data_IF_328725172534
#
_entry.id   IF_328725172534
#
_cell.length_a   1.000
_cell.length_b   1.000
_cell.length_c   1.000
_cell.angle_alpha   90.00
_cell.angle_beta   90.00
_cell.angle_gamma   90.00
#
_symmetry.space_group_name_H-M   'P 1'
#
loop_
_entity.id
_entity.type
_entity.pdbx_description
1 polymer ?
#
# COMPACT_ATOMS: atom_id res chain seq x y z
N UNK A 1 18.29 -10.59 -9.56
CA UNK A 1 19.64 -10.50 -10.41
C UNK A 1 20.24 -12.21 -10.09
N UNK A 2 20.45 -12.62 -8.53
CA UNK A 2 20.91 -13.68 -8.30
C UNK A 2 20.13 -14.53 -8.50
N UNK A 3 19.19 -14.79 -8.41
CA UNK A 3 18.20 -16.06 -8.59
C UNK A 3 17.55 -16.76 -9.97
N UNK A 4 17.82 -15.78 -11.01
CA UNK A 4 17.73 -15.96 -12.63
C UNK A 4 19.08 -16.44 -12.61
N UNK A 5 20.23 -16.19 -12.15
CA UNK A 5 21.58 -16.96 -12.91
C UNK A 5 21.73 -18.06 -11.83
N UNK A 6 21.43 -18.44 -10.54
CA UNK A 6 21.21 -19.91 -10.15
C UNK A 6 20.20 -20.49 -11.05
N UNK A 7 19.04 -20.00 -11.17
CA UNK A 7 18.16 -21.03 -12.15
C UNK A 7 18.49 -21.09 -13.36
N UNK A 8 18.96 -20.44 -14.74
CA UNK A 8 18.90 -20.65 -15.92
C UNK A 8 20.47 -21.11 -16.24
N UNK A 9 21.72 -20.94 -15.21
CA UNK A 9 23.06 -20.50 -15.71
C UNK A 9 23.55 -21.46 -14.74
N UNK A 10 23.75 -21.69 -13.67
CA UNK A 10 24.25 -22.66 -12.65
C UNK A 10 23.08 -24.27 -12.71
N UNK A 11 21.58 -23.79 -12.81
CA UNK A 11 21.04 -24.64 -12.79
C UNK A 11 21.04 -25.63 -11.26
N UNK A 12 21.34 -25.22 -10.68
CA UNK A 12 21.16 -25.90 -9.11
C UNK A 12 19.60 -25.36 -8.09
N UNK A 13 19.39 -26.29 -8.80
CA UNK A 13 17.56 -26.80 -8.40
C UNK A 13 17.33 -26.29 -6.48
N UNK A 14 18.20 -27.20 -6.01
CA UNK A 14 18.40 -27.37 -5.04
C UNK A 14 18.90 -26.13 -3.96
N UNK A 15 19.92 -25.16 -4.22
CA UNK A 15 20.25 -24.32 -3.99
C UNK A 15 19.29 -22.87 -4.31
N UNK A 16 18.50 -22.99 -5.47
CA UNK A 16 17.39 -22.10 -6.09
C UNK A 16 16.31 -22.24 -4.64
N UNK A 17 15.69 -23.36 -4.33
CA UNK A 17 14.85 -23.71 -3.09
C UNK A 17 15.16 -23.08 -2.35
N UNK A 18 16.96 -23.43 -1.91
CA UNK A 18 17.00 -22.77 -0.56
C UNK A 18 17.11 -21.57 -0.10
N UNK A 19 17.25 -20.79 -1.60
CA UNK A 19 17.13 -19.31 -1.38
C UNK A 19 15.99 -19.09 -1.46
N UNK A 20 15.07 -19.27 -2.05
CA UNK A 20 13.48 -19.12 -2.30
C UNK A 20 12.81 -19.03 -0.72
N UNK A 21 13.18 -20.15 -0.17
CA UNK A 21 12.98 -20.37 1.61
C UNK A 21 13.56 -19.07 2.47
N UNK A 22 14.89 -19.08 2.32
CA UNK A 22 15.62 -18.03 2.67
C UNK A 22 14.79 -16.54 2.94
N UNK A 23 14.52 -16.60 1.80
CA UNK A 23 14.23 -14.74 1.54
C UNK A 23 12.15 -15.26 1.72
N UNK A 24 11.74 -16.10 1.40
CA UNK A 24 10.72 -15.87 2.15
C UNK A 24 10.22 -16.30 3.58
N UNK A 25 10.93 -17.01 4.54
CA UNK A 25 10.77 -16.95 5.52
C UNK A 25 12.31 -16.15 6.57
N UNK A 26 12.85 -16.49 6.08
CA UNK A 26 13.94 -15.43 7.33
C UNK A 26 14.29 -13.90 7.17
N UNK A 27 13.58 -13.43 5.83
CA UNK A 27 13.81 -12.08 5.17
C UNK A 27 12.49 -11.40 6.07
N UNK A 28 11.42 -12.47 5.86
CA UNK A 28 9.97 -11.89 5.95
C UNK A 28 9.76 -11.90 7.66
N UNK A 29 10.40 -12.97 8.03
CA UNK A 29 10.66 -13.09 10.25
C UNK A 29 10.88 -11.43 10.59
N UNK A 30 11.97 -11.34 9.66
CA UNK A 30 13.60 -10.05 10.25
C UNK A 30 12.19 -9.15 10.13
N UNK A 31 12.08 -8.51 8.95
CA UNK A 31 10.95 -7.76 8.70
C UNK A 31 10.11 -7.21 9.70
N UNK A 32 9.26 -8.60 10.19
CA UNK A 32 8.11 -8.26 10.69
C UNK A 32 8.89 -8.54 12.32
N UNK A 33 9.56 -8.33 12.35
CA UNK A 33 10.13 -8.27 13.78
C UNK A 33 10.49 -6.70 14.01
N UNK A 34 11.48 -6.67 12.63
CA UNK A 34 11.92 -4.95 12.75
C UNK A 34 10.62 -4.09 13.05
N UNK A 35 9.73 -4.37 12.30
CA UNK A 35 8.45 -3.71 12.04
C UNK A 35 7.84 -2.98 13.06
N UNK A 36 7.42 -4.54 14.19
CA UNK A 36 6.54 -4.87 15.68
C UNK A 36 7.30 -4.23 16.77
N UNK A 37 8.81 -4.67 16.95
CA UNK A 37 9.51 -5.03 18.17
C UNK A 37 10.29 -3.53 18.00
N UNK A 38 11.27 -3.38 17.20
CA UNK A 38 11.96 -2.36 17.28
C UNK A 38 10.99 -0.93 17.62
N UNK A 39 9.81 -0.68 17.42
CA UNK A 39 9.25 0.64 17.65
C UNK A 39 8.83 0.46 19.26
N UNK A 40 8.36 -0.73 19.79
CA UNK A 40 7.80 -1.45 21.03
C UNK A 40 9.25 -1.01 21.80
N UNK A 41 10.55 -1.50 21.63
CA UNK A 41 11.69 -1.10 22.07
C UNK A 41 12.80 0.03 22.31
N UNK A 42 12.15 0.92 21.44
CA UNK A 42 12.24 2.34 21.16
C UNK A 42 11.84 2.95 22.06
N UNK A 43 10.15 2.79 22.08
CA UNK A 43 9.36 3.67 23.15
C UNK A 43 9.41 3.26 24.50
N UNK A 44 10.28 2.19 24.97
CA UNK A 44 10.75 1.71 26.15
C UNK A 44 11.42 2.43 26.50
N UNK A 45 13.06 2.13 25.96
CA UNK A 45 13.70 3.18 25.66
C UNK A 45 14.06 4.18 26.10
N UNK A 46 13.15 5.43 25.49
CA UNK A 46 12.87 6.39 25.39
C UNK A 46 12.20 7.18 26.15
N UNK A 47 11.43 6.41 26.67
CA UNK A 47 10.33 6.41 28.15
C UNK A 47 11.27 6.73 29.65
N UNK A 48 12.24 5.11 29.73
CA UNK A 48 13.01 5.14 30.55
C UNK A 48 14.09 6.17 30.85
N UNK A 49 14.71 6.85 29.58
CA UNK A 49 15.92 7.43 29.46
C UNK A 49 14.86 9.03 30.31
N UNK A 50 13.78 9.44 29.44
CA UNK A 50 12.83 10.43 30.02
C UNK A 50 12.61 10.33 31.60
N UNK A 51 12.15 9.33 31.58
CA UNK A 51 12.14 9.21 33.43
C UNK A 51 13.56 9.33 34.46
N UNK A 52 14.53 8.68 33.50
CA UNK A 52 15.74 9.46 34.74
C UNK A 52 16.57 10.41 34.44
N UNK A 53 15.50 11.03 33.07
CA UNK A 53 16.21 12.70 32.69
C UNK A 53 15.44 13.56 33.51
N UNK A 54 14.08 13.21 33.80
CA UNK A 54 13.56 13.68 35.02
C UNK A 54 13.79 14.15 36.24
N UNK A 55 14.25 12.88 37.16
CA UNK A 55 14.48 12.40 37.92
C UNK A 55 15.62 13.28 38.66
N UNK A 56 16.68 13.31 37.06
CA UNK A 56 18.18 14.16 37.14
C UNK A 56 18.08 15.60 37.70
N UNK A 57 16.75 15.79 36.48
CA UNK A 57 16.56 17.50 36.60
C UNK A 57 15.36 18.14 37.39
N UNK A 58 14.89 17.09 38.30
CA UNK A 58 14.06 17.46 39.15
C UNK A 58 15.39 17.75 40.31
N UNK A 59 16.78 17.15 40.90
CA UNK A 59 17.65 17.19 41.08
C UNK A 59 18.07 19.29 41.19
N UNK A 60 18.08 19.07 39.94
CA UNK A 60 19.07 20.91 39.22
C UNK A 60 17.99 21.71 39.03
N UNK A 61 16.76 21.48 39.09
CA UNK A 61 15.59 22.33 39.05
C UNK A 61 15.25 23.29 40.00
N UNK A 62 15.64 22.55 41.26
CA UNK A 62 15.61 22.60 42.63
C UNK A 62 15.86 24.32 42.99
N UNK A 63 17.28 24.22 42.24
CA UNK A 63 18.57 25.32 42.34
C UNK A 63 18.06 27.12 41.67
N UNK A 64 16.88 26.50 40.44
CA UNK A 64 16.59 27.85 39.75
C UNK A 64 15.47 28.51 39.60
N UNK A 65 14.35 27.69 40.61
CA UNK A 65 12.90 28.44 40.39
C UNK A 65 13.43 29.68 41.35
N UNK A 66 14.20 30.18 42.35
CA UNK A 66 13.74 31.38 43.45
C UNK A 66 14.42 32.03 42.59
N UNK A 67 14.92 32.45 41.15
CA UNK A 67 15.80 33.37 40.60
C UNK A 67 14.76 33.72 39.53
N UNK A 68 13.72 33.22 39.25
CA UNK A 68 13.25 33.64 37.63
C UNK A 68 11.92 34.47 37.51
N UNK A 69 11.06 33.84 38.59
CA UNK A 69 9.95 34.82 39.29
C UNK A 69 9.86 36.26 39.20
N UNK A 70 11.13 36.83 39.68
CA UNK A 70 11.02 38.51 39.35
C UNK A 70 11.14 38.90 37.93
N UNK A 71 11.32 38.13 36.71
CA UNK A 71 11.76 39.33 35.40
C UNK A 71 10.51 39.31 34.34
N UNK A 72 9.31 38.43 34.30
CA UNK A 72 8.25 38.55 33.63
C UNK A 72 7.48 38.99 33.62
N UNK A 73 6.96 39.90 33.97
CA UNK A 73 5.92 40.77 34.44
C UNK A 73 5.46 41.70 33.27
N UNK A 74 5.75 41.40 32.02
CA UNK A 74 5.15 42.33 30.57
C UNK A 74 4.14 41.93 29.94
N UNK A 75 3.77 42.67 30.01
CA UNK A 75 2.46 42.61 28.81
C UNK A 75 2.47 42.63 27.53
N UNK A 76 2.22 41.52 27.19
CA UNK A 76 1.89 41.61 25.44
C UNK A 76 0.87 41.23 24.98
N UNK A 77 0.49 42.28 23.94
CA UNK A 77 -0.71 42.11 23.35
C UNK A 77 -0.91 40.96 22.52
N UNK A 78 -2.08 40.37 22.51
CA UNK A 78 -2.22 39.08 21.96
C UNK A 78 -3.47 39.24 20.92
N UNK A 79 -3.19 39.58 19.80
CA UNK A 79 -4.67 39.59 18.91
C UNK A 79 -5.41 38.58 19.07
N UNK A 80 -5.23 37.26 19.47
CA UNK A 80 -6.32 36.03 19.56
C UNK A 80 -7.56 36.18 20.71
N UNK A 81 -7.30 37.07 21.96
CA UNK A 81 -7.40 37.37 23.07
C UNK A 81 -9.07 37.05 23.17
N UNK A 82 -9.58 36.36 21.85
CA UNK A 82 -11.15 36.07 21.86
C UNK A 82 -11.14 34.34 21.60
N UNK A 83 -10.09 33.95 21.38
CA UNK A 83 -10.09 32.57 20.99
C UNK A 83 -10.39 31.82 22.18
N UNK A 84 -11.10 30.57 22.55
CA UNK A 84 -10.81 30.07 24.09
C UNK A 84 -9.53 28.98 24.04
N UNK A 85 -8.43 29.53 24.58
CA UNK A 85 -7.16 28.41 24.23
C UNK A 85 -7.64 26.98 25.40
N UNK A 86 -7.30 26.44 25.37
CA UNK A 86 -6.91 24.93 26.13
C UNK A 86 -6.33 25.40 27.19
N UNK A 87 -6.78 24.57 28.39
CA UNK A 87 -5.81 24.59 29.79
C UNK A 87 -4.83 24.13 29.44
N UNK A 88 -3.72 24.51 29.77
CA UNK A 88 -1.77 24.02 29.92
C UNK A 88 -2.55 22.42 30.10
N UNK A 89 -3.35 21.95 31.00
CA UNK A 89 -2.73 20.53 31.75
C UNK A 89 -4.38 19.56 30.79
N UNK A 90 -5.13 20.02 29.73
CA UNK A 90 -5.91 19.77 29.06
C UNK A 90 -5.27 17.97 28.43
N UNK A 91 -5.65 16.75 28.81
CA UNK A 91 -5.11 15.52 28.24
C UNK A 91 -4.71 15.37 26.87
N UNK A 92 -5.73 16.36 26.18
CA UNK A 92 -5.83 16.77 24.23
C UNK A 92 -4.22 17.13 24.06
N UNK A 93 -3.72 17.76 24.74
CA UNK A 93 -2.39 18.65 24.92
C UNK A 93 -1.46 17.74 24.58
N UNK A 94 -1.34 16.63 25.68
CA UNK A 94 -0.23 15.57 26.04
C UNK A 94 -0.68 14.94 25.07
N UNK A 95 -1.58 14.31 23.61
CA UNK A 95 -2.08 13.28 22.71
C UNK A 95 -1.25 13.96 22.13
N UNK A 96 -1.69 15.12 22.03
CA UNK A 96 -1.06 16.11 20.48
C UNK A 96 0.68 15.74 20.52
N UNK A 97 0.98 16.34 21.50
CA UNK A 97 2.47 16.12 21.82
C UNK A 97 3.40 15.00 21.43
N UNK A 98 2.60 13.62 22.17
CA UNK A 98 2.71 12.35 21.70
C UNK A 98 2.59 11.79 20.45
N UNK A 99 1.33 12.49 19.66
CA UNK A 99 1.08 11.91 18.25
C UNK A 99 2.49 13.03 17.40
N UNK A 100 2.70 14.33 17.37
CA UNK A 100 3.42 15.08 16.91
C UNK A 100 5.28 14.36 16.95
N UNK A 101 5.41 13.91 18.29
CA UNK A 101 7.12 12.96 18.24
C UNK A 101 7.29 11.78 17.28
N UNK A 102 6.01 11.19 17.12
CA UNK A 102 5.63 9.90 15.83
C UNK A 102 6.69 10.27 14.80
N UNK A 103 6.84 9.06 13.80
CA UNK A 103 7.55 9.52 12.28
C UNK A 103 6.17 9.77 11.47
N UNK A 104 6.62 10.56 10.31
CA UNK A 104 5.29 10.42 9.34
C UNK A 104 5.46 8.82 8.16
N UNK A 105 4.03 9.01 7.87
CA UNK A 105 4.06 8.19 7.06
C UNK A 105 3.94 8.58 5.90
N UNK A 106 4.99 7.75 5.14
CA UNK A 106 5.63 8.62 3.80
C UNK A 106 4.83 7.99 2.40
N UNK A 107 4.05 6.94 3.20
CA UNK A 107 3.40 6.27 1.95
C UNK A 107 3.06 5.05 1.85
N UNK A 108 2.60 4.46 1.11
CA UNK A 108 2.15 2.80 0.87
C UNK A 108 3.10 2.36 -0.09
N UNK A 109 4.23 2.65 -0.40
CA UNK A 109 5.25 2.39 -1.72
C UNK A 109 5.45 0.93 -1.04
N UNK A 110 6.37 1.24 0.21
CA UNK A 110 7.02 0.01 0.71
C UNK A 110 6.36 -1.18 1.20
N UNK A 111 5.18 -1.22 1.88
CA UNK A 111 4.42 -2.36 1.57
C UNK A 111 3.89 -2.46 0.56
N UNK A 112 3.42 -2.10 -0.42
CA UNK A 112 3.55 -2.92 -1.64
C UNK A 112 4.24 -3.85 -2.46
N UNK A 113 5.61 -2.72 -1.81
CA UNK A 113 7.15 -2.99 -2.58
C UNK A 113 7.20 -5.06 -1.89
N UNK A 114 7.28 -5.00 -0.63
CA UNK A 114 7.16 -6.12 0.42
C UNK A 114 6.16 -7.46 -0.52
N UNK A 115 5.01 -7.18 -0.47
CA UNK A 115 3.56 -7.97 -1.38
C UNK A 115 4.41 -7.91 -2.82
N UNK A 116 4.87 -7.81 -3.81
CA UNK A 116 5.24 -7.44 -4.36
C UNK A 116 6.23 -8.26 -4.89
N UNK A 117 7.68 -7.94 -4.03
CA UNK A 117 8.61 -8.93 -3.85
C UNK A 117 8.31 -10.56 -3.09
N UNK A 118 7.37 -10.80 -2.62
CA UNK A 118 6.77 -12.22 -1.86
C UNK A 118 6.28 -12.55 -3.07
N UNK A 119 5.30 -11.80 -3.33
CA UNK A 119 4.31 -12.67 -4.98
C UNK A 119 5.33 -13.04 -6.06
N UNK A 120 6.32 -12.11 -6.40
CA UNK A 120 7.34 -12.12 -7.59
C UNK A 120 8.31 -13.99 -6.97
N UNK A 121 8.55 -14.01 -5.65
CA UNK A 121 9.35 -15.23 -5.40
C UNK A 121 8.20 -16.68 -5.39
N UNK A 122 7.34 -16.78 -5.32
CA UNK A 122 5.95 -17.23 -5.16
C UNK A 122 6.08 -18.03 -6.58
N UNK A 123 5.82 -16.56 -7.34
CA UNK A 123 5.26 -16.97 -8.99
C UNK A 123 6.47 -17.07 -9.57
N UNK A 124 7.39 -16.91 -10.03
CA UNK A 124 8.14 -17.01 -10.71
C UNK A 124 9.01 -18.47 -10.38
N UNK A 125 8.99 -18.86 -9.27
CA UNK A 125 9.75 -20.13 -9.00
C UNK A 125 8.60 -21.10 -8.43
N UNK A 126 7.18 -20.99 -8.59
CA UNK A 126 6.36 -21.86 -8.02
C UNK A 126 6.90 -23.54 -8.52
N UNK A 127 7.31 -24.07 -10.15
CA UNK A 127 7.74 -25.23 -9.84
C UNK A 127 8.68 -26.04 -9.29
N UNK A 128 9.40 -25.14 -8.54
CA UNK A 128 10.78 -25.47 -8.01
C UNK A 128 10.71 -25.93 -6.84
N UNK A 129 9.65 -24.49 -5.97
CA UNK A 129 9.50 -24.73 -4.77
C UNK A 129 8.18 -24.38 -4.31
N UNK A 130 6.89 -25.37 -4.84
CA UNK A 130 5.11 -25.08 -4.50
C UNK A 130 4.69 -24.77 -3.58
N UNK A 131 5.75 -24.88 -2.59
CA UNK A 131 5.29 -24.94 -0.70
C UNK A 131 5.37 -23.00 -0.83
N UNK A 132 6.25 -22.61 -0.99
CA UNK A 132 6.09 -21.13 -1.31
C UNK A 132 4.69 -20.16 -1.01
N UNK A 133 3.59 -20.84 -1.99
CA UNK A 133 2.41 -20.53 -1.44
C UNK A 133 1.92 -20.38 0.13
N UNK A 134 1.94 -21.75 0.90
CA UNK A 134 1.51 -21.68 1.92
C UNK A 134 2.54 -20.86 2.72
N UNK A 135 4.08 -20.76 2.97
CA UNK A 135 4.34 -19.85 3.56
C UNK A 135 3.99 -18.31 3.74
N UNK A 136 4.20 -17.97 2.10
CA UNK A 136 3.63 -16.70 1.58
C UNK A 136 1.90 -16.70 2.38
N UNK A 137 1.04 -17.30 2.50
CA UNK A 137 -0.25 -17.11 3.17
C UNK A 137 -0.27 -17.10 4.60
N UNK A 138 1.05 -18.02 5.35
CA UNK A 138 0.91 -17.41 6.80
C UNK A 138 1.74 -16.01 7.31
N UNK A 139 2.67 -15.92 6.58
CA UNK A 139 3.23 -14.21 6.44
C UNK A 139 2.25 -12.89 6.17
N UNK A 140 1.62 -13.35 4.98
CA UNK A 140 0.37 -12.25 5.15
C UNK A 140 -1.08 -12.40 6.49
N UNK A 141 -0.97 -13.58 7.07
CA UNK A 141 -1.75 -13.40 8.00
C UNK A 141 -1.02 -12.55 9.43
N UNK A 142 0.17 -12.66 9.23
CA UNK A 142 0.88 -11.90 10.43
C UNK A 142 1.12 -10.20 9.83
N UNK A 143 1.36 -10.24 8.54
CA UNK A 143 1.08 -8.72 7.89
C UNK A 143 0.39 -8.06 8.35
N UNK A 144 -1.01 -8.31 8.23
CA UNK A 144 -2.33 -8.21 8.52
C UNK A 144 -2.49 -7.13 9.71
N UNK A 145 -1.31 -7.98 10.65
CA UNK A 145 -1.48 -7.83 11.93
C UNK A 145 -0.15 -6.90 12.43
N UNK A 146 1.04 -7.07 11.57
CA UNK A 146 1.78 -6.08 12.24
C UNK A 146 1.53 -4.48 11.35
N UNK A 147 0.97 -4.58 9.96
CA UNK A 147 0.50 -3.49 9.55
C UNK A 147 -0.03 -2.55 10.37
N UNK A 148 -1.44 -3.23 10.72
CA UNK A 148 -1.91 -2.35 11.24
C UNK A 148 -1.76 -2.15 12.73
N UNK A 149 -0.92 -2.38 13.48
CA UNK A 149 -0.19 -2.04 15.07
C UNK A 149 0.78 -0.85 13.84
N UNK A 150 1.67 -1.16 12.94
CA UNK A 150 2.95 -0.14 12.77
C UNK A 150 1.35 1.53 12.39
N UNK A 151 0.45 0.79 11.82
CA UNK A 151 -0.18 2.39 11.66
C UNK A 151 -1.15 3.52 12.83
N UNK A 152 -1.38 1.81 13.86
CA UNK A 152 -1.79 2.62 14.85
C UNK A 152 -1.32 3.09 16.21
N UNK A 153 0.34 2.57 16.57
CA UNK A 153 0.98 2.43 17.25
C UNK A 153 2.39 3.19 17.16
N UNK A 154 2.38 3.41 15.61
CA UNK A 154 4.12 3.60 15.50
C UNK A 154 3.81 4.93 14.71
N UNK A 155 3.28 5.54 13.89
CA UNK A 155 3.41 6.49 12.94
C UNK A 155 1.83 7.57 13.24
N UNK A 156 2.10 8.88 13.12
CA UNK A 156 1.34 9.90 13.03
C UNK A 156 -0.07 8.91 12.05
N UNK A 157 -1.13 10.34 12.48
CA UNK A 157 -2.27 9.47 11.52
C UNK A 157 -1.80 9.95 9.93
N UNK A 158 -1.71 9.49 9.22
CA UNK A 158 -1.45 9.89 7.57
C UNK A 158 -3.17 10.51 7.59
N UNK A 159 -2.79 11.40 6.52
CA UNK A 159 -4.18 11.99 6.18
C UNK A 159 -4.15 11.30 4.90
N UNK A 160 -6.03 11.36 4.99
CA UNK A 160 -6.63 10.59 4.21
C UNK A 160 -6.83 10.99 2.43
N UNK A 161 -6.35 10.40 1.46
CA UNK A 161 -6.03 10.19 0.35
C UNK A 161 -6.96 9.56 -0.29
N UNK A 162 -7.99 10.12 -1.52
CA UNK A 162 -8.87 9.63 -2.36
C UNK A 162 -8.62 9.07 -3.34
N UNK A 163 -7.99 7.57 -3.57
CA UNK A 163 -7.80 7.13 -4.36
C UNK A 163 -8.75 6.27 -5.37
N UNK A 164 -8.53 6.23 -6.24
CA UNK A 164 -9.39 4.75 -7.48
C UNK A 164 -9.02 3.38 -7.70
N UNK A 165 -7.56 3.36 -7.31
CA UNK A 165 -7.39 1.67 -7.58
C UNK A 165 -5.69 1.96 -6.26
N UNK A 166 -4.76 1.09 -6.85
CA UNK A 166 -3.67 0.70 -6.44
C UNK A 166 -2.18 1.09 -6.93
N UNK A 167 -3.08 1.77 -8.19
CA UNK A 167 -2.06 2.61 -9.81
C UNK A 167 -0.95 2.03 -10.15
N UNK A 168 -0.02 1.98 -10.06
CA UNK A 168 0.74 1.49 -11.22
C UNK A 168 1.18 0.18 -10.47
N UNK A 169 0.91 -0.20 -9.50
CA UNK A 169 1.30 -1.83 -8.46
C UNK A 169 0.40 -2.84 -9.77
N UNK A 170 -0.69 -2.54 -10.11
CA UNK A 170 -1.70 -3.33 -11.04
C UNK A 170 -0.71 -3.77 -11.76
N UNK A 171 -0.28 -2.77 -12.62
CA UNK A 171 0.21 -3.12 -14.20
C UNK A 171 1.85 -4.05 -13.47
N UNK A 172 2.13 -3.76 -12.73
CA UNK A 172 4.20 -4.78 -11.97
C UNK A 172 3.19 -5.98 -11.43
N UNK A 173 2.47 -6.14 -11.10
CA UNK A 173 1.96 -7.43 -10.74
C UNK A 173 1.09 -8.31 -12.47
N UNK A 174 0.85 -7.86 -13.15
CA UNK A 174 0.48 -8.15 -14.12
C UNK A 174 1.35 -8.78 -15.26
N UNK A 175 3.16 -7.69 -14.89
CA UNK A 175 4.06 -8.26 -15.78
C UNK A 175 4.61 -8.97 -15.36
N UNK A 176 5.13 -9.44 -13.62
CA UNK A 176 5.37 -10.40 -12.96
C UNK A 176 4.58 -11.81 -13.41
N UNK A 177 3.62 -11.40 -13.29
CA UNK A 177 2.57 -12.68 -13.74
C UNK A 177 2.28 -13.16 -15.10
N UNK A 178 3.03 -12.45 -15.95
CA UNK A 178 3.34 -12.86 -16.93
C UNK A 178 4.44 -13.62 -17.44
N UNK A 179 5.66 -12.81 -16.85
CA UNK A 179 7.13 -13.06 -16.57
C UNK A 179 7.35 -14.79 -15.80
N UNK A 180 6.13 -15.11 -14.94
CA UNK A 180 6.32 -16.21 -14.28
C UNK A 180 5.89 -17.50 -15.07
N UNK A 181 5.29 -16.99 -16.58
CA UNK A 181 4.67 -18.63 -17.26
C UNK A 181 6.26 -19.01 -17.82
N UNK A 182 6.98 -17.77 -18.63
CA UNK A 182 8.10 -17.93 -19.38
C UNK A 182 9.20 -19.05 -18.35
N UNK A 183 9.24 -17.87 -16.65
CA UNK A 183 10.04 -18.74 -16.03
C UNK A 183 9.72 -20.17 -15.59
N UNK A 184 8.44 -20.18 -15.31
CA UNK A 184 8.28 -22.08 -14.71
C UNK A 184 8.33 -22.67 -16.13
N UNK A 185 7.79 -22.60 -17.50
CA UNK A 185 8.30 -23.63 -18.25
C UNK A 185 9.43 -23.66 -18.68
N UNK A 186 10.25 -22.19 -18.39
CA UNK A 186 11.98 -22.65 -18.64
C UNK A 186 12.48 -23.31 -17.73
N UNK A 187 11.98 -23.41 -16.42
CA UNK A 187 12.50 -24.08 -15.08
C UNK A 187 11.86 -26.07 -15.30
N UNK A 188 10.70 -26.09 -15.91
CA UNK A 188 10.36 -27.64 -15.98
C UNK A 188 11.40 -27.71 -16.79
N UNK A 189 11.74 -27.01 -18.48
CA UNK A 189 12.14 -27.38 -18.83
C UNK A 189 13.62 -28.36 -19.07
N UNK A 190 14.21 -27.23 -17.92
CA UNK A 190 15.50 -27.71 -17.13
C UNK A 190 15.75 -28.77 -16.18
N UNK A 191 14.61 -28.61 -15.99
CA UNK A 191 14.47 -30.15 -14.43
C UNK A 191 15.13 -31.30 -15.12
N UNK A 192 15.79 -31.72 -13.75
CA UNK A 192 16.77 -33.08 -14.22
C UNK A 192 15.28 -34.20 -13.98
N UNK A 193 14.65 -33.65 -13.25
CA UNK A 193 13.50 -34.93 -12.94
C UNK A 193 12.36 -34.84 -14.31
N UNK A 194 11.78 -34.03 -14.97
CA UNK A 194 11.23 -34.41 -16.16
C UNK A 194 12.01 -34.39 -17.20
N UNK A 195 13.50 -34.47 -17.27
CA UNK A 195 14.03 -34.73 -18.62
C UNK A 195 14.28 -36.26 -18.14
N UNK A 196 14.49 -36.79 -16.95
CA UNK A 196 14.02 -38.17 -16.76
C UNK A 196 12.81 -39.46 -16.98
N UNK A 197 11.83 -38.39 -17.43
CA UNK A 197 10.37 -39.03 -17.38
C UNK A 197 10.34 -38.82 -18.88
N UNK A 198 11.07 -38.44 -19.68
CA UNK A 198 11.23 -37.99 -21.32
C UNK A 198 12.66 -38.47 -21.81
N UNK A 199 12.95 -39.93 -21.17
CA UNK A 199 14.18 -39.96 -21.79
C UNK A 199 14.37 -40.27 -23.50
N UNK A 200 13.54 -40.83 -24.01
CA UNK A 200 13.77 -41.27 -25.19
C UNK A 200 13.29 -39.60 -26.54
N UNK A 201 12.74 -38.71 -25.44
CA UNK A 201 12.58 -37.25 -26.53
C UNK A 201 13.67 -36.82 -27.03
N UNK A 202 14.19 -36.54 -28.37
CA UNK A 202 15.04 -35.66 -28.89
C UNK A 202 15.20 -34.19 -28.36
N UNK A 203 16.51 -33.66 -28.05
CA UNK A 203 16.52 -32.68 -27.64
C UNK A 203 15.92 -31.45 -28.32
N UNK A 204 15.51 -31.23 -29.22
CA UNK A 204 14.51 -30.21 -30.31
C UNK A 204 13.17 -30.26 -29.79
N UNK A 205 12.92 -31.94 -29.93
CA UNK A 205 11.47 -32.08 -29.66
C UNK A 205 10.81 -31.75 -28.33
N UNK A 206 12.00 -31.99 -27.48
CA UNK A 206 11.52 -31.96 -25.82
C UNK A 206 11.89 -30.07 -25.75
N UNK A 207 12.72 -29.06 -26.08
CA UNK A 207 12.35 -27.86 -25.86
C UNK A 207 11.00 -27.48 -26.99
N UNK A 208 10.56 -27.73 -27.94
CA UNK A 208 9.26 -27.56 -28.70
C UNK A 208 8.14 -27.67 -27.48
N UNK A 209 8.31 -28.88 -27.19
CA UNK A 209 7.03 -29.62 -26.06
C UNK A 209 6.31 -27.96 -24.97
N UNK A 210 8.28 -27.27 -25.09
CA UNK A 210 7.78 -26.43 -23.29
C UNK A 210 7.41 -25.12 -23.97
N UNK A 211 7.80 -24.90 -25.22
CA UNK A 211 7.80 -23.43 -26.55
C UNK A 211 5.92 -23.51 -26.45
N UNK A 212 5.39 -25.22 -26.59
CA UNK A 212 4.21 -24.74 -27.06
C UNK A 212 3.63 -25.16 -25.54
N UNK A 213 3.43 -25.19 -24.70
CA UNK A 213 2.89 -25.70 -23.60
C UNK A 213 2.86 -23.62 -22.88
N UNK A 214 4.33 -23.56 -23.06
CA UNK A 214 3.89 -21.72 -22.81
C UNK A 214 3.44 -21.07 -23.68
N UNK A 215 2.45 -21.44 -25.04
CA UNK A 215 2.13 -21.10 -25.51
C UNK A 215 0.70 -20.69 -25.86
N UNK A 216 0.38 -22.23 -25.18
CA UNK A 216 -1.03 -22.19 -24.70
C UNK A 216 -1.29 -21.90 -22.86
N UNK A 217 -0.65 -22.06 -22.12
CA UNK A 217 -0.76 -20.93 -21.02
C UNK A 217 -0.32 -19.40 -21.43
N UNK A 218 0.20 -18.99 -22.30
CA UNK A 218 -0.04 -17.54 -22.77
C UNK A 218 -1.84 -16.84 -22.75
N UNK A 219 -2.31 -18.21 -24.12
CA UNK A 219 -3.20 -17.77 -24.40
C UNK A 219 -4.11 -18.34 -23.77
N UNK A 220 -4.43 -18.82 -22.52
CA UNK A 220 -5.35 -19.09 -21.13
C UNK A 220 -5.26 -17.74 -20.62
N UNK A 221 -4.02 -17.42 -20.03
CA UNK A 221 -4.08 -16.32 -19.64
C UNK A 221 -4.76 -14.85 -20.33
N UNK A 222 -4.47 -14.80 -21.61
CA UNK A 222 -5.12 -14.16 -22.63
C UNK A 222 -6.57 -14.25 -22.37
N UNK A 223 -7.21 -15.42 -22.73
CA UNK A 223 -8.59 -15.29 -22.68
C UNK A 223 -9.12 -15.18 -21.62
N UNK A 224 -8.53 -15.44 -19.92
CA UNK A 224 -8.63 -14.92 -18.91
C UNK A 224 -9.02 -13.54 -18.94
N UNK A 225 -8.14 -13.02 -19.07
CA UNK A 225 -8.24 -11.34 -19.04
C UNK A 225 -9.42 -10.96 -20.55
N UNK A 226 -9.77 -10.85 -21.30
CA UNK A 226 -11.04 -10.93 -21.90
C UNK A 226 -11.92 -11.34 -21.37
N UNK A 227 -12.37 -12.68 -20.52
CA UNK A 227 -13.35 -13.14 -20.33
C UNK A 227 -14.03 -12.55 -18.52
N UNK A 228 -13.23 -12.71 -17.95
CA UNK A 228 -13.10 -11.71 -16.37
C UNK A 228 -13.11 -10.65 -16.30
N UNK A 229 -14.34 -10.14 -16.64
CA UNK A 229 -14.26 -8.27 -16.79
C UNK A 229 -13.83 -7.12 -15.62
N UNK A 230 -13.37 -6.56 -15.43
CA UNK A 230 -12.53 -5.30 -14.06
C UNK A 230 -13.62 -5.08 -13.22
N UNK A 231 -15.01 -5.07 -13.62
CA UNK A 231 -16.01 -4.76 -13.09
C UNK A 231 -16.97 -5.75 -12.86
N UNK A 232 -17.57 -5.89 -11.84
CA UNK A 232 -18.88 -6.69 -11.19
C UNK A 232 -19.93 -6.10 -12.33
N UNK A 233 -20.99 -6.38 -12.40
CA UNK A 233 -22.26 -6.25 -12.97
C UNK A 233 -22.80 -5.24 -11.98
N UNK A 234 -23.19 -5.38 -10.53
CA UNK A 234 -23.84 -4.51 -9.49
C UNK A 234 -22.73 -3.30 -9.75
N UNK A 235 -21.60 -3.55 -9.98
CA UNK A 235 -21.21 -2.07 -10.22
C UNK A 235 -21.35 -1.03 -11.34
N UNK A 236 -21.38 -1.91 -12.28
CA UNK A 236 -21.35 -1.27 -13.37
C UNK A 236 -22.71 -0.98 -13.25
N UNK A 237 -24.16 -1.52 -12.88
CA UNK A 237 -25.58 -1.00 -13.08
C UNK A 237 -25.67 0.56 -11.82
N UNK A 238 -25.04 -0.15 -10.93
CA UNK A 238 -24.80 1.52 -10.01
C UNK A 238 -23.92 2.86 -10.62
N UNK A 239 -22.89 2.72 -11.49
CA UNK A 239 -22.42 3.76 -12.32
C UNK A 239 -23.39 4.30 -12.80
N UNK A 240 -23.71 3.17 -13.62
CA UNK A 240 -24.74 3.54 -15.07
C UNK A 240 -25.89 3.71 -14.46
N UNK A 241 -26.40 3.96 -13.22
CA UNK A 241 -27.47 5.19 -12.48
C UNK A 241 -27.11 6.19 -12.52
N UNK A 242 -26.17 6.22 -11.53
CA UNK A 242 -25.77 7.21 -11.13
C UNK A 242 -25.13 8.34 -12.54
N UNK A 243 -24.75 8.25 -13.74
CA UNK A 243 -24.64 8.62 -14.70
C UNK A 243 -25.66 9.26 -14.95
N UNK A 244 -26.68 8.43 -15.26
CA UNK A 244 -28.17 8.56 -16.12
C UNK A 244 -28.75 9.55 -15.28
N UNK A 245 -28.99 9.38 -13.54
CA UNK A 245 -29.11 10.56 -12.83
C UNK A 245 -28.89 11.95 -12.76
N UNK A 246 -27.06 12.15 -13.28
CA UNK A 246 -26.50 13.11 -13.34
C UNK A 246 -26.75 13.80 -14.82
N UNK A 247 -27.17 13.03 -15.69
CA UNK A 247 -27.66 13.01 -16.66
C UNK A 247 -28.93 13.94 -16.94
N UNK A 248 -30.00 13.67 -16.29
CA UNK A 248 -31.16 13.88 -15.60
C UNK A 248 -31.67 15.16 -15.14
N UNK A 249 -30.10 15.55 -14.04
CA UNK A 249 -30.38 16.83 -13.51
C UNK A 249 -29.49 17.53 -14.62
N UNK A 250 -28.32 17.56 -15.15
CA UNK A 250 -28.39 18.65 -15.86
C UNK A 250 -29.10 19.11 -17.12
N UNK A 251 -29.77 17.97 -17.74
CA UNK A 251 -30.58 18.15 -19.10
C UNK A 251 -32.07 19.12 -17.86
N UNK A 252 -32.67 19.16 -16.29
CA UNK A 252 -33.41 19.87 -15.94
C UNK A 252 -32.87 20.82 -15.71
N UNK A 253 -31.33 21.28 -15.31
CA UNK A 253 -30.72 22.60 -15.29
C UNK A 253 -30.94 23.70 -16.86
N UNK A 254 -30.47 22.82 -17.35
CA UNK A 254 -30.55 23.43 -18.75
C UNK A 254 -31.80 23.97 -19.20
N UNK A 255 -32.75 23.17 -18.83
CA UNK A 255 -34.36 23.28 -19.39
C UNK A 255 -34.73 24.52 -18.65
N UNK A 256 -34.29 24.73 -17.18
CA UNK A 256 -34.88 26.04 -16.33
C UNK A 256 -33.97 27.14 -17.16
N UNK A 257 -32.54 26.62 -17.17
CA UNK A 257 -31.89 28.08 -17.80
C UNK A 257 -32.46 28.61 -18.96
N UNK A 258 -32.56 28.01 -20.08
CA UNK A 258 -33.13 28.66 -21.35
C UNK A 258 -34.76 28.48 -21.17
N UNK A 259 -35.09 28.45 -20.44
CA UNK A 259 -36.91 28.71 -18.99
C UNK A 259 -36.66 30.36 -19.16
N UNK A 260 -35.71 30.96 -18.02
CA UNK A 260 -34.96 32.25 -17.83
C UNK A 260 -34.74 33.06 -18.50
N UNK A 261 -34.01 32.35 -19.99
CA UNK A 261 -33.41 32.93 -20.63
C UNK A 261 -34.59 33.98 -21.38
N UNK A 262 -35.53 32.61 -21.59
CA UNK A 262 -36.78 33.21 -22.66
C UNK A 262 -37.49 33.97 -21.89
N UNK A 263 -37.74 34.13 -21.16
CA UNK A 263 -38.68 35.08 -20.20
C UNK A 263 -37.88 36.58 -19.80
N UNK A 264 -36.28 36.39 -19.79
CA UNK A 264 -35.72 37.82 -19.94
C UNK A 264 -35.56 38.17 -21.27
N UNK A 265 -35.54 37.71 -22.23
CA UNK A 265 -35.72 38.28 -23.57
C UNK A 265 -37.37 38.41 -23.80
N UNK A 266 -38.19 37.95 -23.24
CA UNK A 266 -39.47 38.15 -23.70
C UNK A 266 -39.90 39.57 -22.78
N UNK A 267 -39.74 40.08 -21.30
CA UNK A 267 -39.48 40.95 -20.77
C UNK A 267 -39.40 42.34 -21.43
N UNK A 268 -37.69 42.00 -21.62
CA UNK A 268 -37.08 43.22 -22.57
C UNK A 268 -37.60 43.70 -24.11
N UNK A 269 -38.28 42.45 -24.90
CA UNK A 269 -38.86 43.03 -25.97
C UNK A 269 -40.30 43.70 -25.23
N UNK A 270 -40.93 43.19 -24.93
CA UNK A 270 -42.00 44.01 -23.93
C UNK A 270 -41.95 44.67 -22.81
N UNK A 271 -41.44 45.51 -22.71
CA UNK A 271 -40.92 46.41 -21.65
C UNK A 271 -42.00 47.26 -21.56
N UNK A 272 -42.53 47.53 -20.10
CA UNK A 272 -43.52 48.08 -19.68
C UNK A 272 -43.90 49.18 -20.91
N UNK A 273 -44.90 49.18 -21.70
CA UNK A 273 -45.86 49.76 -22.18
C UNK A 273 -46.50 50.90 -20.95
N UNK A 274 -46.06 51.53 -20.67
CA UNK A 274 -45.92 53.12 -20.08
C UNK A 274 -47.02 53.78 -20.33
N UNK A 275 -48.52 53.41 -20.19
CA UNK A 275 -49.45 54.15 -21.22
C UNK A 275 -50.01 54.95 -19.54
#
# INVERSE_FOLDING_TARGET
MSLFYIAFYIQDFEMLKSQCATMLIISQAINNLQEVVLPFVTKFYIAKVAQLKKMFSFVRKKDNYDLKKSFIMGDQFDPFQHIPELQSDDPRIDAAIKEGELEDYEGTYDDYLEMYIQFGYVVLFSSVYPIAAFWAILNNILEIRADAFKLCMVYQRPMGRRVKDIGAWQRAFEVVGAMSILTNCGLLCLSPQMRRAGPDVGQIEWILMFVFLEHILIGIRYILHITIPERPEWVRIALAKRNHDSKKALKYEKSQKNRRLLTRRFKTIHGPHAY
#
